data_IF_457186446663
#
_entry.id   IF_457186446663
#
_cell.length_a   1.000
_cell.length_b   1.000
_cell.length_c   1.000
_cell.angle_alpha   90.00
_cell.angle_beta   90.00
_cell.angle_gamma   90.00
#
_symmetry.space_group_name_H-M   'P 1'
#
loop_
_entity.id
_entity.type
_entity.pdbx_description
1 polymer ?
#
# COMPACT_ATOMS: atom_id res chain seq x y z
N UNK A 1 -2.98 29.10 4.23
CA UNK A 1 -3.24 27.79 4.47
C UNK A 1 -3.84 26.53 3.72
N UNK A 2 -3.40 26.19 2.46
CA UNK A 2 -4.15 25.76 1.54
C UNK A 2 -4.29 23.63 1.90
N UNK A 3 -5.43 23.67 2.32
CA UNK A 3 -5.72 22.08 2.54
C UNK A 3 -5.88 21.18 1.49
N UNK A 4 -4.76 21.33 0.42
CA UNK A 4 -4.78 20.32 -0.30
C UNK A 4 -3.44 19.93 -0.94
N UNK A 5 -3.24 19.65 0.06
CA UNK A 5 -1.52 19.20 -0.25
C UNK A 5 -1.25 18.16 -0.26
N UNK A 6 -0.93 17.72 -1.20
CA UNK A 6 -0.17 16.16 -1.85
C UNK A 6 -0.03 14.73 -1.35
N UNK A 7 -0.98 14.55 -1.98
CA UNK A 7 -0.50 12.57 -2.03
C UNK A 7 -0.31 12.50 -3.85
N UNK A 8 0.94 11.94 -4.01
CA UNK A 8 0.93 11.30 -5.55
C UNK A 8 0.16 10.49 -5.63
N UNK A 9 -0.38 9.20 -4.78
CA UNK A 9 -0.69 8.13 -5.20
C UNK A 9 -1.98 8.27 -5.65
N UNK A 10 -2.52 7.16 -6.41
CA UNK A 10 -3.57 7.30 -7.17
C UNK A 10 -4.68 5.86 -6.22
N UNK A 11 -5.39 5.79 -6.02
CA UNK A 11 -5.90 4.21 -5.63
C UNK A 11 -7.11 3.86 -6.90
N UNK A 12 -7.21 2.60 -6.95
CA UNK A 12 -7.69 1.93 -8.08
C UNK A 12 -9.00 1.59 -6.77
N UNK A 13 -10.24 1.56 -7.26
CA UNK A 13 -11.51 1.37 -6.99
C UNK A 13 -11.43 -0.38 -5.96
N UNK A 14 -11.22 -1.37 -6.63
CA UNK A 14 -10.83 -2.39 -6.35
C UNK A 14 -9.66 -2.94 -5.27
N UNK A 15 -8.59 -1.48 -5.35
CA UNK A 15 -7.25 -1.70 -4.36
C UNK A 15 -8.08 -1.13 -3.06
N UNK A 16 -8.85 0.26 -3.27
CA UNK A 16 -9.63 0.74 -1.70
C UNK A 16 -10.62 -0.69 -1.63
N UNK A 17 -11.18 -1.24 -1.74
CA UNK A 17 -12.01 -2.68 -1.45
C UNK A 17 -11.30 -3.57 -0.58
N UNK A 18 -10.35 -3.70 -1.15
CA UNK A 18 -9.47 -4.78 -0.84
C UNK A 18 -8.53 -4.33 0.68
N UNK A 19 -8.27 -3.27 0.52
CA UNK A 19 -7.74 -2.17 1.85
C UNK A 19 -8.90 -2.64 2.90
N UNK A 20 -10.01 -1.98 2.42
CA UNK A 20 -10.80 -1.77 3.73
C UNK A 20 -11.65 -3.61 4.07
N UNK A 21 -11.56 -4.30 3.36
CA UNK A 21 -11.77 -5.99 3.52
C UNK A 21 -10.71 -6.43 4.26
N UNK A 22 -8.66 -6.19 4.43
CA UNK A 22 -7.86 -6.89 4.76
C UNK A 22 -7.35 -5.88 6.03
N UNK A 23 -7.85 -4.44 6.22
CA UNK A 23 -7.76 -3.99 7.73
C UNK A 23 -8.96 -4.05 8.10
N UNK A 24 -9.87 -4.54 8.27
CA UNK A 24 -10.87 -4.72 8.55
C UNK A 24 -11.35 -2.87 9.32
N UNK A 25 -11.40 -2.33 7.78
CA UNK A 25 -12.08 -1.11 8.33
C UNK A 25 -13.50 -0.87 8.28
N UNK A 26 -13.80 -0.71 9.39
CA UNK A 26 -15.93 -0.65 8.89
C UNK A 26 -16.18 0.46 8.14
N UNK A 27 -17.42 1.01 8.46
CA UNK A 27 -18.22 1.75 7.25
C UNK A 27 -17.82 3.33 7.30
N UNK A 28 -16.12 3.26 7.51
CA UNK A 28 -15.73 4.96 7.07
C UNK A 28 -16.15 5.27 5.58
N UNK A 29 -16.16 6.39 5.56
CA UNK A 29 -15.88 6.84 4.00
C UNK A 29 -14.82 6.76 3.36
N UNK A 30 -14.90 6.48 1.89
CA UNK A 30 -13.87 6.53 1.14
C UNK A 30 -12.84 7.32 1.68
N UNK A 31 -13.22 8.68 1.58
CA UNK A 31 -12.18 9.65 1.60
C UNK A 31 -11.17 9.27 3.13
N UNK A 32 -11.96 9.13 4.11
CA UNK A 32 -11.21 8.64 5.18
C UNK A 32 -10.45 7.67 5.49
N UNK A 33 -10.97 6.66 4.52
CA UNK A 33 -10.15 5.16 4.28
C UNK A 33 -9.06 5.62 3.56
N UNK A 34 -9.11 6.37 2.74
CA UNK A 34 -7.46 7.14 1.69
C UNK A 34 -6.68 8.28 2.23
N UNK A 35 -7.00 8.51 3.15
CA UNK A 35 -6.51 9.49 4.47
C UNK A 35 -5.32 8.95 5.45
N UNK A 36 -6.21 7.78 5.70
CA UNK A 36 -5.97 6.79 7.30
C UNK A 36 -4.53 5.82 6.18
N UNK A 37 -4.67 5.53 5.18
CA UNK A 37 -3.68 4.70 3.94
C UNK A 37 -2.63 5.58 3.82
N UNK A 38 -2.45 6.95 3.66
CA UNK A 38 -1.53 7.72 3.61
C UNK A 38 -1.43 8.34 4.74
N UNK A 39 -1.49 8.25 5.93
CA UNK A 39 -0.67 7.99 7.05
C UNK A 39 0.03 7.30 7.31
N UNK A 40 -0.65 5.57 6.97
CA UNK A 40 0.06 3.98 7.59
C UNK A 40 0.81 4.63 6.28
N UNK A 41 1.12 4.85 5.12
CA UNK A 41 2.58 5.03 4.34
C UNK A 41 3.73 5.74 4.93
N UNK A 42 3.08 6.79 5.30
CA UNK A 42 3.94 7.80 5.76
C UNK A 42 4.51 7.59 6.96
N UNK A 43 4.11 6.86 7.77
CA UNK A 43 4.40 6.29 8.90
C UNK A 43 4.83 4.63 9.03
N UNK A 44 4.85 4.68 7.80
CA UNK A 44 5.17 2.85 8.02
C UNK A 44 7.20 2.94 7.77
N UNK A 45 7.37 2.14 8.74
CA UNK A 45 8.73 1.46 9.30
C UNK A 45 9.56 0.45 7.50
N UNK A 46 8.34 0.02 7.09
CA UNK A 46 9.37 -1.12 6.41
C UNK A 46 8.99 -0.86 4.88
N UNK A 47 9.76 -0.45 3.91
CA UNK A 47 9.69 -0.78 2.32
C UNK A 47 10.15 -2.00 2.00
N UNK A 48 9.98 -1.97 1.03
CA UNK A 48 10.94 -3.17 -0.22
C UNK A 48 10.47 -2.74 -1.87
N UNK A 49 11.36 -2.78 -2.59
CA UNK A 49 10.80 -2.44 -4.05
C UNK A 49 11.36 -3.48 -4.54
N UNK A 50 10.63 -3.61 -6.25
CA UNK A 50 10.45 -4.43 -6.89
C UNK A 50 10.85 -3.55 -8.04
N UNK A 51 11.12 -3.88 -9.28
CA UNK A 51 11.37 -3.30 -10.64
C UNK A 51 10.06 -2.15 -11.30
N UNK A 52 9.14 -2.72 -10.62
CA UNK A 52 7.78 -2.34 -11.06
C UNK A 52 6.63 -2.11 -10.33
N UNK A 53 6.98 -2.34 -9.09
CA UNK A 53 6.38 -2.14 -7.48
C UNK A 53 6.86 -2.05 -6.49
N UNK A 54 5.97 -1.04 -5.55
CA UNK A 54 6.58 -0.84 -4.18
C UNK A 54 5.62 -1.60 -3.49
N UNK A 55 6.53 -1.97 -2.44
CA UNK A 55 5.50 -2.88 -1.22
C UNK A 55 5.79 -1.58 -0.03
N UNK A 56 4.83 -1.69 0.97
CA UNK A 56 4.86 -0.91 1.99
C UNK A 56 4.18 -1.46 3.16
N UNK A 57 4.75 -1.70 3.89
CA UNK A 57 4.44 -2.30 4.98
C UNK A 57 3.23 -1.28 6.06
N UNK A 58 1.81 -2.05 6.17
CA UNK A 58 0.94 -1.36 6.67
C UNK A 58 0.73 -0.92 8.27
N UNK A 59 2.08 -2.06 8.94
CA UNK A 59 2.11 -1.52 10.66
C UNK A 59 1.04 -2.57 11.04
N UNK A 60 0.27 -3.47 10.46
CA UNK A 60 -0.46 -4.50 11.28
C UNK A 60 -0.27 -6.18 10.37
N UNK A 61 0.16 -6.99 11.20
CA UNK A 61 0.72 -8.15 10.23
C UNK A 61 1.42 -8.11 9.29
N UNK A 62 1.88 -9.08 8.66
CA UNK A 62 2.43 -9.07 7.64
C UNK A 62 1.67 -8.37 6.07
N UNK A 63 1.18 -7.45 6.32
CA UNK A 63 0.26 -6.92 4.89
C UNK A 63 1.12 -6.02 4.74
N UNK A 64 1.23 -5.63 3.08
CA UNK A 64 1.93 -4.66 2.79
C UNK A 64 1.21 -3.91 1.67
N UNK A 65 1.09 -2.66 1.70
CA UNK A 65 0.03 -1.89 0.15
C UNK A 65 1.44 -2.30 -1.16
N UNK A 66 0.81 -2.37 -2.32
CA UNK A 66 1.05 -2.74 -3.27
C UNK A 66 0.85 -1.93 -3.87
N UNK A 67 1.94 -0.94 -4.38
CA UNK A 67 2.21 0.59 -5.62
C UNK A 67 2.70 0.15 -6.81
N UNK A 68 2.41 0.40 -7.95
CA UNK A 68 2.92 0.53 -9.28
C UNK A 68 3.82 1.79 -9.17
N UNK A 69 4.99 1.82 -9.40
CA UNK A 69 6.02 2.53 -9.45
C UNK A 69 5.71 3.40 -10.75
N UNK A 70 5.24 2.81 -12.25
CA UNK A 70 4.96 3.95 -12.69
C UNK A 70 3.86 5.14 -12.94
N UNK A 71 2.96 4.59 -12.22
CA UNK A 71 1.41 5.42 -12.10
C UNK A 71 1.39 5.64 -10.72
N UNK A 72 2.05 5.57 -9.99
CA UNK A 72 2.32 5.63 -8.07
C UNK A 72 0.32 5.15 -7.96
N UNK A 73 -0.10 4.30 -8.30
CA UNK A 73 -1.23 3.79 -7.70
C UNK A 73 -1.50 2.86 -7.07
N UNK A 74 -1.52 2.83 -6.03
CA UNK A 74 -2.40 1.54 -5.16
C UNK A 74 -3.28 0.57 -5.60
N UNK A 75 -2.43 -0.69 -5.97
CA UNK A 75 -3.54 -1.74 -6.69
C UNK A 75 -3.78 -2.56 -5.39
N UNK A 76 -3.69 -2.91 -4.03
CA UNK A 76 -3.77 -3.58 -3.39
C UNK A 76 -2.85 -3.63 -2.52
N UNK A 77 -3.90 -4.52 -1.36
CA UNK A 77 -2.98 -4.73 0.07
C UNK A 77 -2.99 -6.28 0.29
N UNK A 78 -1.91 -6.72 0.00
CA UNK A 78 -1.47 -8.39 0.14
C UNK A 78 -0.96 -8.68 1.22
N UNK A 79 -1.02 -9.89 2.05
CA UNK A 79 -0.45 -10.24 2.97
C UNK A 79 0.63 -11.18 2.32
N UNK A 80 2.11 -10.95 2.95
CA UNK A 80 3.38 -11.66 2.33
C UNK A 80 4.19 -12.18 3.43
N UNK A 81 4.28 -13.82 3.26
CA UNK A 81 5.29 -14.22 4.21
C UNK A 81 6.65 -13.68 4.16
N UNK A 82 7.68 -13.71 4.92
CA UNK A 82 8.86 -13.53 4.69
C UNK A 82 9.83 -14.38 3.54
N UNK A 83 9.03 -15.65 3.74
CA UNK A 83 9.86 -16.59 2.56
C UNK A 83 9.52 -15.58 1.27
N UNK A 84 7.98 -15.28 0.90
CA UNK A 84 7.79 -15.06 -0.18
C UNK A 84 8.11 -13.54 -0.42
N UNK A 85 8.31 -12.49 0.59
CA UNK A 85 9.34 -11.15 0.27
C UNK A 85 10.49 -11.63 -0.14
N UNK A 86 11.27 -12.29 0.35
CA UNK A 86 12.64 -12.53 -0.17
C UNK A 86 12.70 -12.86 -1.70
N UNK A 87 11.89 -14.23 -2.14
CA UNK A 87 11.56 -14.60 -3.18
C UNK A 87 11.18 -13.52 -4.30
N UNK A 88 10.64 -12.52 -3.73
CA UNK A 88 10.10 -11.33 -4.35
C UNK A 88 11.27 -10.20 -5.09
N UNK A 89 12.08 -10.13 -3.62
CA UNK A 89 13.11 -9.12 -3.85
C UNK A 89 14.04 -10.07 -4.93
N UNK A 90 14.44 -11.48 -4.49
CA UNK A 90 15.68 -12.04 -5.25
C UNK A 90 14.93 -12.63 -6.91
N UNK A 91 13.54 -12.37 -6.87
CA UNK A 91 13.65 -13.09 -8.56
C UNK A 91 13.31 -11.73 -9.04
N UNK A 92 13.35 -10.45 -9.00
CA UNK A 92 13.79 -9.35 -9.19
C UNK A 92 15.62 -8.67 -9.99
N UNK A 93 15.73 -9.61 -9.71
CA UNK A 93 17.94 -9.24 -9.52
C UNK A 93 17.93 -10.17 -11.07
N UNK A 94 17.43 -10.96 -10.85
CA UNK A 94 17.50 -11.85 -12.38
C UNK A 94 16.86 -11.74 -13.18
#
# INVERSE_FOLDING_TARGET
MSYYYRHEFKFSDHGLQRIKQRLNLSESNEWEIKEKVLDMIENSTRNFETNDTIYIYTGKGNIFFVIAKREKLIITTTPISPERELKLINRDIY
#
